data_IF_605776221636
#
_entry.id   IF_605776221636
#
_cell.length_a   1.000
_cell.length_b   1.000
_cell.length_c   1.000
_cell.angle_alpha   90.00
_cell.angle_beta   90.00
_cell.angle_gamma   90.00
#
_symmetry.space_group_name_H-M   'P 1'
#
loop_
_entity.id
_entity.type
_entity.pdbx_description
1 polymer ?
#
# COMPACT_ATOMS: atom_id res chain seq x y z
N UNK A 1 15.39 28.15 23.00
CA UNK A 1 13.85 26.90 22.68
C UNK A 1 14.80 26.14 21.55
N UNK A 2 15.20 24.69 22.67
CA UNK A 2 16.03 23.59 21.77
C UNK A 2 15.60 22.87 20.88
N UNK A 3 15.33 23.17 19.33
CA UNK A 3 14.85 22.45 18.60
C UNK A 3 15.53 20.70 18.70
N UNK A 4 14.97 19.71 19.17
CA UNK A 4 15.30 18.34 19.33
C UNK A 4 14.90 17.86 17.87
N UNK A 5 15.81 17.99 16.88
CA UNK A 5 16.51 16.79 15.74
C UNK A 5 16.09 15.72 16.19
N UNK A 6 15.33 14.83 16.59
CA UNK A 6 14.59 13.12 16.28
C UNK A 6 15.01 12.91 15.42
N UNK A 7 16.04 11.91 15.79
CA UNK A 7 17.11 11.07 14.62
C UNK A 7 15.55 10.55 13.93
N UNK A 8 16.29 10.03 12.95
CA UNK A 8 14.83 9.12 11.66
C UNK A 8 14.28 8.16 12.86
N UNK A 9 15.76 7.41 12.73
CA UNK A 9 15.30 5.75 13.75
C UNK A 9 14.17 6.03 15.07
N UNK A 10 14.88 7.74 15.73
CA UNK A 10 13.60 7.48 16.95
C UNK A 10 12.49 7.39 16.69
N UNK A 11 12.28 8.87 15.25
CA UNK A 11 10.83 8.76 14.60
C UNK A 11 10.09 7.22 14.64
N UNK A 12 11.30 6.73 13.80
CA UNK A 12 10.63 5.32 13.44
C UNK A 12 9.92 4.63 14.29
N UNK A 13 10.99 4.31 15.89
CA UNK A 13 10.58 3.77 16.76
C UNK A 13 9.39 4.18 17.15
N UNK A 14 9.41 5.69 17.42
CA UNK A 14 8.07 6.22 18.05
C UNK A 14 6.90 6.00 17.28
N UNK A 15 6.70 5.70 16.47
CA UNK A 15 5.76 5.30 15.33
C UNK A 15 5.06 3.55 15.71
N UNK A 16 6.28 3.21 15.99
CA UNK A 16 5.74 1.80 16.32
C UNK A 16 5.12 1.12 17.80
N UNK A 17 5.39 2.34 18.33
CA UNK A 17 4.90 2.46 20.22
C UNK A 17 3.38 2.96 20.38
N UNK A 18 2.49 3.92 19.07
CA UNK A 18 1.83 4.20 18.96
C UNK A 18 0.58 3.50 19.04
N UNK A 19 -0.73 4.22 20.17
CA UNK A 19 -1.91 3.18 20.11
C UNK A 19 -2.41 2.78 18.95
N UNK A 20 -2.39 3.70 18.12
CA UNK A 20 -2.80 3.36 16.35
C UNK A 20 -2.41 2.56 16.02
N UNK A 21 -0.60 2.33 16.34
CA UNK A 21 -0.02 1.03 15.03
C UNK A 21 -0.18 -0.47 16.10
N UNK A 22 -0.42 -0.03 17.61
CA UNK A 22 -0.94 -1.12 18.53
C UNK A 22 -2.53 -2.03 18.01
N UNK A 23 -3.52 -1.08 18.29
CA UNK A 23 -4.47 -1.28 17.53
C UNK A 23 -4.39 -1.87 15.98
N UNK A 24 -4.09 -1.61 14.95
CA UNK A 24 -3.60 -1.80 13.92
C UNK A 24 -3.23 -3.42 13.69
N UNK A 25 -2.51 -3.97 14.45
CA UNK A 25 -1.57 -5.27 14.80
C UNK A 25 -2.46 -6.10 15.28
N UNK A 26 -3.21 -5.94 16.38
CA UNK A 26 -4.06 -6.55 16.78
C UNK A 26 -5.55 -7.05 16.13
N UNK A 27 -5.86 -6.04 15.17
CA UNK A 27 -6.65 -5.85 14.23
C UNK A 27 -6.42 -7.13 12.97
N UNK A 28 -5.48 -6.38 12.50
CA UNK A 28 -4.74 -7.31 11.33
C UNK A 28 -4.25 -9.05 11.92
N UNK A 29 -3.99 -9.14 12.88
CA UNK A 29 -3.57 -10.44 13.34
C UNK A 29 -4.78 -11.37 13.93
N UNK A 30 -5.88 -10.79 14.14
CA UNK A 30 -7.42 -11.26 14.07
C UNK A 30 -7.71 -12.09 13.22
N UNK A 31 -7.53 -10.72 12.09
CA UNK A 31 -7.97 -11.27 10.76
C UNK A 31 -7.22 -12.39 9.61
N UNK A 32 -5.93 -12.32 10.18
CA UNK A 32 -5.37 -13.51 9.42
C UNK A 32 -5.73 -14.62 10.36
N UNK A 33 -5.72 -14.59 11.90
CA UNK A 33 -5.89 -15.75 13.00
C UNK A 33 -7.08 -16.84 12.03
N UNK A 34 -7.83 -16.16 11.67
CA UNK A 34 -9.58 -16.36 11.66
C UNK A 34 -9.46 -16.76 10.18
N UNK A 35 -8.96 -16.32 9.17
CA UNK A 35 -8.77 -16.79 8.06
C UNK A 35 -8.30 -18.23 7.94
N UNK A 36 -6.96 -18.40 8.27
CA UNK A 36 -6.37 -19.45 8.56
C UNK A 36 -7.07 -20.43 8.67
N UNK A 37 -7.62 -20.41 10.28
CA UNK A 37 -8.74 -21.47 10.79
C UNK A 37 -9.43 -22.21 10.12
N UNK A 38 -10.08 -21.19 9.13
CA UNK A 38 -11.38 -21.65 8.56
C UNK A 38 -11.10 -22.05 6.82
N UNK A 39 -9.12 -21.94 6.52
CA UNK A 39 -9.14 -22.68 5.43
C UNK A 39 -8.51 -24.24 6.10
N UNK A 40 -8.11 -24.64 7.79
CA UNK A 40 -8.02 -25.80 7.88
C UNK A 40 -9.33 -26.58 8.29
N UNK A 41 -10.64 -26.04 7.98
CA UNK A 41 -12.01 -26.33 8.61
C UNK A 41 -12.31 -26.93 7.06
N UNK A 42 -11.95 -25.87 5.83
CA UNK A 42 -12.41 -26.47 4.81
C UNK A 42 -12.03 -27.50 3.77
N UNK A 43 -12.32 -28.65 3.82
CA UNK A 43 -12.25 -29.55 2.72
C UNK A 43 -12.00 -28.96 0.76
N UNK A 44 -10.89 -29.43 -0.11
CA UNK A 44 -11.43 -28.41 -0.93
C UNK A 44 -12.46 -29.48 -1.81
N UNK A 45 -13.41 -28.70 -2.00
CA UNK A 45 -14.94 -28.88 -2.75
C UNK A 45 -14.75 -27.96 -3.94
N UNK A 46 -14.56 -28.30 -5.01
CA UNK A 46 -14.62 -27.16 -6.25
C UNK A 46 -16.48 -26.99 -6.62
N UNK A 47 -16.98 -26.44 -6.01
CA UNK A 47 -17.88 -26.19 -6.13
C UNK A 47 -18.88 -24.52 -5.30
N UNK A 48 -18.57 -23.43 -6.02
CA UNK A 48 -20.07 -22.31 -6.39
C UNK A 48 -20.10 -21.48 -4.97
N UNK A 49 -19.46 -21.72 -3.85
CA UNK A 49 -19.66 -20.44 -2.78
C UNK A 49 -17.71 -19.52 -2.73
N UNK A 50 -17.31 -18.96 -3.49
CA UNK A 50 -16.42 -17.63 -3.50
C UNK A 50 -16.79 -16.64 -2.38
N UNK A 51 -18.20 -16.56 -1.75
CA UNK A 51 -18.59 -15.51 -0.80
C UNK A 51 -18.10 -15.84 0.52
N UNK A 52 -17.73 -14.35 0.78
CA UNK A 52 -17.09 -14.23 2.07
C UNK A 52 -15.74 -14.77 2.85
N UNK A 53 -14.69 -14.49 1.99
CA UNK A 53 -13.58 -14.32 2.51
C UNK A 53 -13.29 -12.85 2.46
N UNK A 54 -13.68 -11.79 4.06
CA UNK A 54 -13.52 -10.83 4.25
C UNK A 54 -12.12 -10.26 4.38
N UNK A 55 -11.90 -9.60 2.95
CA UNK A 55 -10.70 -9.15 2.39
C UNK A 55 -10.33 -8.07 3.95
N UNK A 56 -9.15 -7.92 4.03
CA UNK A 56 -7.99 -6.63 5.15
C UNK A 56 -8.82 -5.72 4.83
N UNK A 57 -9.05 -5.17 3.31
CA UNK A 57 -9.27 -3.91 2.70
C UNK A 57 -10.79 -3.60 3.52
N UNK A 58 -11.64 -4.78 3.47
CA UNK A 58 -13.19 -4.35 3.97
C UNK A 58 -12.66 -3.69 5.31
N UNK A 59 -11.97 -4.78 6.06
CA UNK A 59 -12.11 -4.49 7.69
C UNK A 59 -11.38 -3.46 8.43
N UNK A 60 -10.04 -3.10 7.69
CA UNK A 60 -9.26 -2.03 7.97
C UNK A 60 -9.19 -0.96 7.18
N UNK A 61 -9.61 -0.68 6.00
CA UNK A 61 -9.61 0.65 5.48
C UNK A 61 -10.81 1.48 5.93
N UNK A 62 -11.27 2.60 6.45
CA UNK A 62 -11.64 3.73 6.10
C UNK A 62 -12.14 4.86 5.68
N UNK A 63 -13.18 5.13 4.54
CA UNK A 63 -14.29 3.99 4.59
C UNK A 63 -14.49 2.99 4.20
N UNK A 64 -15.05 2.09 4.39
CA UNK A 64 -14.85 0.65 4.21
C UNK A 64 -15.93 0.68 2.52
N UNK A 65 -15.83 -0.34 1.92
CA UNK A 65 -16.32 -0.34 0.84
C UNK A 65 -17.43 0.32 0.39
N UNK A 66 -18.40 -1.15 1.28
CA UNK A 66 -19.83 -0.30 1.32
C UNK A 66 -20.38 1.18 1.11
N UNK A 67 -20.27 1.64 2.41
CA UNK A 67 -19.70 3.02 2.98
C UNK A 67 -19.35 4.03 1.84
N UNK A 68 -17.87 3.88 1.35
CA UNK A 68 -17.53 4.33 0.01
C UNK A 68 -18.25 4.53 -1.26
N UNK A 69 -18.90 3.34 -1.64
CA UNK A 69 -19.84 3.39 -2.70
C UNK A 69 -20.67 4.22 -2.29
N UNK A 70 -22.16 3.86 -1.80
CA UNK A 70 -22.47 5.36 -1.27
C UNK A 70 -22.09 6.52 -1.20
N UNK A 71 -21.13 7.03 -0.94
CA UNK A 71 -20.51 8.48 -0.44
C UNK A 71 -20.61 8.50 -2.24
N UNK A 72 -19.93 7.80 -3.09
CA UNK A 72 -19.25 8.08 -4.12
C UNK A 72 -20.68 8.23 -5.16
N UNK A 73 -21.71 7.71 -4.92
CA UNK A 73 -23.02 7.63 -5.47
C UNK A 73 -23.48 8.89 -5.33
N UNK A 74 -23.49 9.05 -3.82
CA UNK A 74 -23.91 10.79 -3.09
C UNK A 74 -23.16 11.94 -3.17
N UNK A 75 -22.06 11.83 -3.41
CA UNK A 75 -21.41 12.69 -3.13
C UNK A 75 -20.43 13.30 -4.76
N UNK A 76 -20.76 12.50 -5.59
CA UNK A 76 -20.57 12.48 -7.13
C UNK A 76 -18.75 12.84 -7.17
N UNK A 77 -17.77 11.87 -6.64
CA UNK A 77 -16.62 11.84 -6.51
C UNK A 77 -15.94 12.30 -7.47
N UNK A 78 -14.98 12.90 -7.73
CA UNK A 78 -13.99 13.16 -9.07
C UNK A 78 -13.10 11.79 -9.10
N UNK A 79 -13.40 11.39 -10.71
CA UNK A 79 -13.01 9.88 -10.78
C UNK A 79 -11.60 9.15 -10.00
N UNK A 80 -10.61 10.48 -10.23
CA UNK A 80 -9.51 10.11 -9.50
C UNK A 80 -9.14 9.94 -8.03
N UNK A 81 -10.38 10.69 -7.55
CA UNK A 81 -10.37 10.01 -5.65
C UNK A 81 -10.81 8.73 -5.65
N UNK A 82 -11.65 8.64 -6.85
CA UNK A 82 -12.42 6.91 -6.94
C UNK A 82 -11.11 6.19 -6.85
N UNK A 83 -10.47 6.56 -7.77
CA UNK A 83 -9.62 5.76 -8.43
C UNK A 83 -7.94 5.47 -7.52
N UNK A 84 -7.85 6.24 -6.66
CA UNK A 84 -7.38 6.68 -5.31
C UNK A 84 -7.82 5.54 -4.26
N UNK A 85 -8.66 5.42 -3.85
CA UNK A 85 -9.41 4.33 -3.07
C UNK A 85 -9.42 3.16 -3.46
N UNK A 86 -9.65 2.80 -4.74
CA UNK A 86 -9.33 1.66 -5.42
C UNK A 86 -8.04 1.01 -5.15
N UNK A 87 -7.10 1.78 -5.87
CA UNK A 87 -5.29 2.04 -5.62
C UNK A 87 -5.15 1.35 -4.10
N UNK A 88 -5.56 1.74 -3.12
CA UNK A 88 -5.29 1.89 -1.78
C UNK A 88 -5.83 0.61 -1.07
N UNK A 89 -7.09 0.06 -1.76
CA UNK A 89 -7.53 -1.54 -1.75
C UNK A 89 -6.92 -1.83 -2.10
N UNK A 90 -6.24 -2.34 -3.00
CA UNK A 90 -5.36 -3.26 -4.12
C UNK A 90 -4.23 -3.53 -3.25
N UNK A 91 -3.88 -2.23 -2.70
CA UNK A 91 -2.34 -2.19 -2.18
C UNK A 91 -2.87 -2.79 -0.39
N UNK A 92 -3.69 -2.98 0.22
CA UNK A 92 -4.17 -3.20 1.16
C UNK A 92 -4.43 -5.02 0.99
N UNK A 93 -5.10 -5.29 0.19
CA UNK A 93 -5.17 -7.06 -0.43
C UNK A 93 -3.98 -7.46 -0.53
N UNK A 94 -2.69 -6.69 -0.88
CA UNK A 94 -1.70 -7.26 -1.32
C UNK A 94 -0.64 -7.36 0.04
N UNK A 95 -0.68 -6.38 1.11
CA UNK A 95 -0.25 -5.97 2.49
C UNK A 95 -0.88 -7.39 3.25
N UNK A 96 -2.08 -7.88 2.87
CA UNK A 96 -2.86 -9.03 3.31
C UNK A 96 -2.01 -10.07 2.88
N UNK A 97 -1.63 -10.46 1.56
CA UNK A 97 -0.79 -11.91 1.04
C UNK A 97 1.02 -11.59 1.65
N UNK A 98 1.16 -10.63 1.64
CA UNK A 98 2.82 -10.46 2.14
C UNK A 98 2.49 -10.90 3.44
N UNK A 99 1.92 -10.37 4.49
CA UNK A 99 1.64 -10.95 5.69
C UNK A 99 1.40 -12.68 5.73
N UNK A 100 0.14 -12.93 4.77
CA UNK A 100 0.65 -14.68 4.93
C UNK A 100 1.82 -15.20 4.49
N UNK A 101 2.24 -14.77 3.40
CA UNK A 101 3.56 -15.21 2.88
C UNK A 101 4.62 -15.29 4.40
N UNK A 102 4.79 -13.98 4.92
CA UNK A 102 5.58 -14.23 6.03
C UNK A 102 5.69 -15.16 6.96
N UNK A 103 4.50 -14.89 7.12
CA UNK A 103 3.75 -16.05 8.36
C UNK A 103 3.87 -17.89 8.01
N UNK A 104 3.74 -18.33 6.71
CA UNK A 104 4.34 -18.95 6.33
C UNK A 104 5.73 -19.65 6.12
N UNK A 105 6.15 -18.64 5.75
CA UNK A 105 7.91 -18.75 5.69
C UNK A 105 8.57 -18.71 7.30
N UNK A 106 8.12 -17.98 8.10
CA UNK A 106 7.93 -18.47 9.55
C UNK A 106 7.92 -20.11 10.00
N UNK A 107 6.80 -20.39 9.56
CA UNK A 107 6.56 -21.41 9.81
C UNK A 107 7.61 -22.72 9.06
N UNK A 108 7.68 -22.34 7.63
CA UNK A 108 8.87 -23.23 6.95
C UNK A 108 10.21 -23.53 7.80
N UNK A 109 10.72 -22.19 8.43
CA UNK A 109 11.84 -22.40 9.23
C UNK A 109 11.86 -22.77 10.05
N UNK A 110 10.75 -23.64 10.91
CA UNK A 110 10.59 -24.48 12.06
C UNK A 110 11.17 -25.60 11.77
N UNK A 111 11.06 -26.04 10.14
CA UNK A 111 12.70 -27.22 10.13
C UNK A 111 13.41 -27.21 10.33
N UNK A 112 14.25 -25.85 10.08
CA UNK A 112 15.27 -25.05 9.86
C UNK A 112 15.74 -25.01 11.62
N UNK A 113 14.87 -24.72 12.32
CA UNK A 113 15.06 -24.42 14.07
C UNK A 113 15.64 -26.05 14.49
N UNK A 114 14.80 -26.79 14.10
CA UNK A 114 14.55 -28.38 14.30
C UNK A 114 16.14 -28.91 13.96
N UNK A 115 16.58 -28.83 12.89
CA UNK A 115 17.45 -28.92 11.56
C UNK A 115 18.88 -28.51 12.94
N UNK A 116 19.12 -27.24 13.27
CA UNK A 116 19.79 -26.35 14.16
C UNK A 116 20.19 -26.74 15.56
N UNK A 117 18.79 -27.15 15.81
CA UNK A 117 18.41 -28.23 17.53
C UNK A 117 19.54 -29.41 17.54
N UNK A 118 18.65 -30.32 16.74
CA UNK A 118 19.98 -31.65 16.46
C UNK A 118 21.09 -31.16 16.19
N UNK A 119 21.70 -30.15 15.39
CA UNK A 119 23.12 -30.40 15.35
C UNK A 119 24.38 -29.71 16.39
N UNK A 120 23.54 -29.57 17.82
CA UNK A 120 23.66 -28.56 18.78
C UNK A 120 23.68 -29.54 19.61
N UNK A 121 23.33 -31.03 19.54
CA UNK A 121 23.59 -32.25 20.48
C UNK A 121 25.06 -32.64 20.46
N UNK A 122 25.41 -33.00 21.10
CA UNK A 122 26.94 -33.45 21.24
C UNK A 122 26.67 -35.18 21.82
N UNK A 123 26.92 -35.89 21.04
CA UNK A 123 27.02 -37.84 21.13
C UNK A 123 28.39 -37.97 21.65
N UNK A 124 28.76 -38.48 22.91
CA UNK A 124 29.89 -39.33 22.58
C UNK A 124 29.99 -41.07 22.06
N UNK A 125 29.21 -41.81 21.42
CA UNK A 125 29.30 -42.91 20.60
C UNK A 125 28.84 -42.61 19.16
N UNK A 126 29.66 -43.11 18.31
CA UNK A 126 29.43 -43.03 16.78
C UNK A 126 28.26 -43.40 16.14
N UNK A 127 27.56 -44.04 16.40
CA UNK A 127 26.05 -44.60 16.31
C UNK A 127 25.06 -43.46 16.37
N UNK A 128 25.11 -42.82 17.04
CA UNK A 128 24.16 -41.33 17.84
C UNK A 128 24.78 -40.23 16.67
N UNK A 129 25.36 -40.23 16.43
CA UNK A 129 26.56 -39.47 15.01
C UNK A 129 25.70 -39.74 14.02
N UNK A 130 25.93 -40.73 13.42
CA UNK A 130 24.87 -41.21 12.30
C UNK A 130 23.26 -40.69 12.17
N UNK A 131 22.96 -41.02 13.37
CA UNK A 131 21.31 -41.27 13.81
C UNK A 131 21.11 -39.97 13.74
N UNK A 132 22.05 -38.75 14.65
CA UNK A 132 21.44 -36.93 14.58
C UNK A 132 21.58 -36.53 12.92
N UNK A 133 22.50 -36.88 12.08
CA UNK A 133 22.78 -36.74 10.86
C UNK A 133 21.55 -37.09 9.66
N UNK A 134 21.16 -38.43 10.12
CA UNK A 134 19.87 -38.76 9.23
C UNK A 134 18.41 -37.75 10.04
N UNK A 135 18.31 -37.47 10.81
CA UNK A 135 17.19 -36.27 11.69
C UNK A 135 17.54 -35.56 10.74
N UNK A 136 18.52 -34.77 10.74
CA UNK A 136 19.06 -33.51 10.51
C UNK A 136 18.69 -33.36 8.70
N UNK A 137 19.13 -34.83 8.39
CA UNK A 137 18.71 -34.57 6.42
C UNK A 137 17.29 -34.88 6.56
N UNK A 138 16.41 -35.16 7.15
CA UNK A 138 14.96 -35.11 7.20
C UNK A 138 14.68 -34.00 7.39
N UNK A 139 14.52 -33.36 8.35
CA UNK A 139 14.49 -31.93 8.56
C UNK A 139 14.82 -30.94 7.18
N UNK A 140 16.00 -31.22 7.04
CA UNK A 140 16.29 -30.30 5.63
C UNK A 140 16.00 -30.35 4.48
N UNK A 141 15.94 -32.22 4.17
CA UNK A 141 14.72 -32.40 2.90
C UNK A 141 13.27 -31.67 2.76
N UNK A 142 13.14 -32.44 4.13
CA UNK A 142 11.68 -31.23 4.33
C UNK A 142 11.15 -29.78 4.18
N UNK A 143 12.50 -29.34 4.67
CA UNK A 143 12.82 -27.90 3.66
C UNK A 143 12.73 -27.21 3.15
N UNK A 144 13.79 -28.19 2.36
CA UNK A 144 13.68 -28.04 0.98
C UNK A 144 12.97 -28.54 -0.08
N UNK A 145 11.63 -29.15 0.11
CA UNK A 145 10.72 -30.02 -0.51
C UNK A 145 9.14 -29.06 -0.35
N UNK A 146 9.93 -28.27 0.61
CA UNK A 146 8.69 -26.56 0.46
C UNK A 146 8.58 -25.69 -0.39
N UNK A 147 7.42 -24.85 -0.66
CA UNK A 147 7.56 -23.59 -1.08
C UNK A 147 7.70 -22.47 -0.89
N UNK A 148 8.82 -21.70 -1.34
CA UNK A 148 8.88 -20.59 -0.80
C UNK A 148 7.51 -19.80 -1.01
N UNK A 149 6.72 -19.05 -0.01
CA UNK A 149 5.23 -18.34 0.38
C UNK A 149 5.86 -17.09 -0.41
N UNK A 150 7.11 -16.37 -0.66
CA UNK A 150 7.04 -15.56 -0.89
C UNK A 150 7.07 -15.33 -2.94
N UNK A 151 7.23 -16.69 -3.07
CA UNK A 151 7.43 -16.45 -4.99
C UNK A 151 6.63 -16.27 -5.47
N UNK A 152 4.98 -16.41 -5.05
CA UNK A 152 4.27 -15.87 -5.90
C UNK A 152 4.33 -14.21 -6.04
N UNK A 153 4.24 -13.86 -4.70
CA UNK A 153 4.56 -12.86 -4.41
C UNK A 153 5.78 -11.75 -5.07
N UNK A 154 6.64 -12.25 -5.06
CA UNK A 154 7.97 -11.61 -5.08
C UNK A 154 7.71 -11.72 -7.08
N UNK A 155 7.54 -13.17 -7.80
CA UNK A 155 8.05 -12.88 -9.12
C UNK A 155 6.66 -12.77 -9.68
N UNK A 156 5.69 -12.67 -9.15
CA UNK A 156 4.67 -12.25 -10.49
C UNK A 156 3.76 -11.39 -9.56
N UNK A 157 3.32 -10.94 -8.42
CA UNK A 157 2.46 -9.97 -8.09
C UNK A 157 3.14 -8.50 -8.19
N UNK A 158 4.15 -8.13 -7.19
CA UNK A 158 5.23 -7.24 -7.06
C UNK A 158 5.53 -6.58 -8.46
N UNK A 159 5.97 -7.40 -9.87
CA UNK A 159 6.20 -6.91 -10.82
C UNK A 159 4.86 -5.96 -11.50
N UNK A 160 3.84 -7.13 -11.71
CA UNK A 160 2.56 -6.64 -12.05
C UNK A 160 1.99 -5.20 -11.66
N UNK A 161 2.13 -5.60 -10.09
CA UNK A 161 1.69 -4.31 -9.21
C UNK A 161 2.43 -3.26 -9.68
N UNK A 162 3.90 -2.98 -9.23
CA UNK A 162 4.61 -2.03 -9.84
C UNK A 162 4.37 -1.06 -11.06
N UNK A 163 4.24 -2.20 -12.20
CA UNK A 163 3.81 -1.57 -13.52
C UNK A 163 2.32 -0.84 -13.53
N UNK A 164 1.57 -1.59 -12.86
CA UNK A 164 0.01 -1.08 -12.73
C UNK A 164 0.31 -0.13 -11.54
N UNK A 165 0.89 -0.06 -10.64
CA UNK A 165 1.12 1.70 -9.82
C UNK A 165 1.66 2.27 -10.13
N UNK A 166 2.88 2.44 -11.21
CA UNK A 166 3.38 3.28 -11.43
C UNK A 166 2.73 3.91 -12.71
N UNK A 167 1.64 2.89 -13.01
CA UNK A 167 0.95 3.61 -14.47
C UNK A 167 0.34 4.81 -13.39
N UNK A 168 -0.41 4.14 -12.97
CA UNK A 168 -1.72 4.21 -12.05
C UNK A 168 -1.42 6.03 -11.13
N UNK A 169 -0.05 5.67 -10.79
CA UNK A 169 0.56 7.22 -10.27
C UNK A 169 1.19 8.20 -11.49
N UNK A 170 1.26 7.70 -12.42
CA UNK A 170 1.40 8.75 -13.80
C UNK A 170 0.05 9.01 -14.00
N UNK A 171 -0.52 8.54 -14.26
CA UNK A 171 -2.02 9.17 -14.31
C UNK A 171 -2.96 10.43 -13.22
N UNK A 172 -2.57 9.77 -11.90
CA UNK A 172 -3.01 10.56 -10.86
C UNK A 172 -1.84 11.74 -11.14
N UNK A 173 -1.10 11.68 -11.07
CA UNK A 173 0.05 12.71 -11.36
C UNK A 173 -0.07 13.54 -12.15
N UNK A 174 -0.28 13.01 -13.71
CA UNK A 174 -0.35 14.20 -14.83
C UNK A 174 -1.72 14.64 -14.65
N UNK A 175 -2.51 14.16 -13.55
CA UNK A 175 -3.93 15.04 -13.78
C UNK A 175 -4.04 15.76 -12.51
N UNK A 176 -3.41 15.64 -11.97
CA UNK A 176 -3.14 16.56 -10.60
C UNK A 176 -2.36 17.94 -10.97
N UNK A 177 -1.14 17.66 -12.05
CA UNK A 177 -0.46 18.67 -12.75
C UNK A 177 -1.38 19.58 -13.61
N UNK A 178 -2.00 19.15 -13.94
CA UNK A 178 -3.15 19.37 -15.23
C UNK A 178 -4.31 20.35 -14.67
N UNK A 179 -4.86 19.51 -13.38
CA UNK A 179 -5.69 20.52 -12.26
C UNK A 179 -5.21 21.66 -11.85
N UNK A 180 -3.99 22.05 -11.27
CA UNK A 180 -3.05 22.63 -11.20
C UNK A 180 -2.64 23.53 -12.06
N UNK A 181 -2.44 23.53 -13.14
CA UNK A 181 -2.57 24.26 -14.43
C UNK A 181 -3.67 25.28 -14.82
N UNK A 182 -4.78 24.15 -14.70
CA UNK A 182 -5.94 24.78 -14.90
C UNK A 182 -6.30 25.73 -14.04
N UNK A 183 -6.04 25.47 -12.36
CA UNK A 183 -6.90 26.59 -11.25
C UNK A 183 -5.82 27.96 -11.67
N UNK A 184 -4.13 27.81 -11.63
CA UNK A 184 -3.15 28.60 -12.13
C UNK A 184 -3.91 29.61 -12.96
N UNK A 185 -4.43 29.05 -14.12
CA UNK A 185 -5.07 30.21 -15.30
C UNK A 185 -6.23 31.02 -14.92
N UNK A 186 -7.38 29.86 -14.50
CA UNK A 186 -8.20 30.01 -14.05
C UNK A 186 -8.10 31.53 -12.69
N UNK A 187 -7.17 31.81 -12.05
CA UNK A 187 -6.72 32.72 -10.65
C UNK A 187 -6.25 34.25 -11.59
N UNK A 188 -5.37 33.71 -12.95
CA UNK A 188 -4.73 34.72 -13.48
C UNK A 188 -5.75 35.46 -14.29
N UNK A 189 -7.05 34.80 -14.76
CA UNK A 189 -8.07 35.35 -15.51
C UNK A 189 -9.09 35.42 -14.42
N UNK A 190 -9.19 35.57 -13.32
CA UNK A 190 -9.88 36.25 -12.67
C UNK A 190 -9.44 37.41 -11.92
N UNK A 191 -7.94 37.63 -11.80
CA UNK A 191 -7.12 38.61 -11.78
C UNK A 191 -6.96 39.78 -12.91
N UNK A 192 -6.93 39.56 -14.04
CA UNK A 192 -7.30 40.40 -15.16
C UNK A 192 -9.01 40.70 -15.50
N UNK A 193 -10.23 40.43 -14.65
CA UNK A 193 -11.40 40.61 -14.67
C UNK A 193 -11.45 41.85 -13.46
N UNK A 194 -10.69 41.71 -12.55
CA UNK A 194 -10.67 42.55 -11.56
C UNK A 194 -9.83 43.76 -12.41
N UNK A 195 -8.94 44.21 -13.37
CA UNK A 195 -8.11 45.39 -13.83
C UNK A 195 -9.81 45.55 -15.17
N UNK A 196 -9.79 44.65 -15.84
CA UNK A 196 -10.80 45.42 -16.90
C UNK A 196 -12.14 46.06 -16.42
N UNK A 197 -12.56 45.59 -15.34
CA UNK A 197 -13.88 46.56 -14.66
C UNK A 197 -13.16 47.90 -14.63
N UNK A 198 -12.17 48.14 -13.80
CA UNK A 198 -11.22 49.36 -13.53
C UNK A 198 -11.19 50.33 -14.81
N UNK A 199 -10.68 49.46 -15.72
CA UNK A 199 -10.37 50.35 -17.16
C UNK A 199 -11.94 50.79 -17.54
N UNK A 200 -13.04 49.93 -17.69
CA UNK A 200 -14.34 50.38 -17.89
C UNK A 200 -14.82 51.46 -17.62
N UNK A 201 -14.91 51.68 -16.12
CA UNK A 201 -14.74 53.11 -15.74
C UNK A 201 -14.50 54.37 -15.09
N UNK A 202 -13.21 54.05 -16.58
CA UNK A 202 -12.15 55.54 -16.59
C UNK A 202 -12.19 56.14 -17.92
N UNK A 203 -13.53 55.74 -18.18
CA UNK A 203 -13.49 56.72 -19.61
C UNK A 203 -14.64 57.48 -19.90
N UNK A 204 -15.50 57.41 -19.08
CA UNK A 204 -16.46 58.90 -18.75
C UNK A 204 -16.60 59.99 -17.94
N UNK A 205 -15.08 60.68 -18.33
CA UNK A 205 -15.23 62.03 -17.51
C UNK A 205 -14.34 62.70 -18.23
N UNK A 206 -14.44 64.14 -19.13
CA UNK A 206 -14.72 64.81 -19.15
C UNK A 206 -14.56 65.24 -20.94
N UNK A 207 -15.85 66.11 -20.93
CA UNK A 207 -15.93 67.30 -21.54
C UNK A 207 -17.58 68.19 -22.12
N UNK A 208 -18.04 68.45 -21.41
CA UNK A 208 -19.16 68.82 -21.78
C UNK A 208 -18.79 70.27 -22.40
N UNK A 209 -19.64 70.19 -24.16
CA UNK A 209 -20.21 71.64 -24.46
C UNK A 209 -20.88 71.08 -25.30
N UNK A 210 -22.26 71.66 -24.58
CA UNK A 210 -23.71 72.39 -25.55
C UNK A 210 -24.24 72.00 -26.84
N UNK A 211 -24.65 71.48 -27.23
CA UNK A 211 -25.47 71.82 -28.39
C UNK A 211 -26.92 71.15 -28.30
N UNK A 212 -28.21 71.77 -27.80
CA UNK A 212 -29.04 71.55 -28.51
C UNK A 212 -29.81 71.45 -29.65
N UNK A 213 -30.28 69.93 -30.01
CA UNK A 213 -31.54 69.58 -30.89
C UNK A 213 -31.88 68.25 -31.17
N UNK A 214 -33.20 67.80 -31.04
CA UNK A 214 -34.05 66.85 -31.10
C UNK A 214 -33.24 66.31 -32.60
N UNK A 215 -33.11 64.77 -32.38
CA UNK A 215 -34.61 63.96 -33.06
C UNK A 215 -34.57 62.24 -32.35
N UNK A 216 -36.03 62.04 -31.88
CA UNK A 216 -36.26 61.01 -32.51
C UNK A 216 -35.90 59.58 -33.11
N UNK A 217 -35.85 58.15 -32.53
CA UNK A 217 -35.55 57.40 -33.51
C UNK A 217 -35.13 55.81 -32.54
N UNK A 218 -36.17 55.18 -32.14
CA UNK A 218 -36.98 54.28 -32.29
C UNK A 218 -36.58 52.98 -31.06
N UNK A 219 -37.00 52.16 -30.97
CA UNK A 219 -36.85 50.89 -30.14
C UNK A 219 -37.09 50.15 -28.79
N UNK A 220 -38.29 50.68 -28.66
CA UNK A 220 -38.92 49.44 -27.33
C UNK A 220 -38.67 48.01 -27.49
N UNK A 221 -37.34 47.64 -26.97
CA UNK A 221 -37.17 46.06 -26.19
C UNK A 221 -36.87 45.81 -25.16
N UNK A 222 -38.37 45.26 -24.70
CA UNK A 222 -38.55 44.95 -23.71
C UNK A 222 -37.58 43.38 -23.71
N UNK A 223 -36.85 43.42 -23.17
CA UNK A 223 -36.03 42.17 -22.52
C UNK A 223 -37.00 41.79 -21.60
N UNK A 224 -37.52 40.91 -21.69
CA UNK A 224 -38.35 39.81 -20.52
C UNK A 224 -37.48 39.12 -19.68
N UNK A 225 -36.76 39.76 -18.78
CA UNK A 225 -36.08 38.66 -17.75
C UNK A 225 -36.92 37.33 -17.51
N UNK A 226 -36.04 36.38 -18.05
CA UNK A 226 -37.31 35.03 -17.98
C UNK A 226 -36.36 34.78 -16.51
N UNK A 227 -36.54 34.96 -15.77
CA UNK A 227 -36.10 34.45 -14.15
C UNK A 227 -36.69 32.99 -14.23
N UNK A 228 -35.94 32.11 -15.07
CA UNK A 228 -36.20 30.40 -14.70
C UNK A 228 -34.74 29.79 -14.26
N UNK A 229 -35.07 28.95 -13.07
CA UNK A 229 -34.29 27.64 -13.02
C UNK A 229 -32.92 28.07 -12.28
N UNK A 230 -32.14 27.56 -10.91
CA UNK A 230 -32.82 26.54 -10.42
C UNK A 230 -31.96 27.09 -8.99
N UNK A 231 -32.09 26.30 -7.65
CA UNK A 231 -31.99 25.96 -6.92
C UNK A 231 -30.46 25.68 -6.90
N UNK A 232 -29.37 26.42 -6.09
CA UNK A 232 -27.73 25.61 -6.47
C UNK A 232 -28.10 24.36 -5.51
N UNK A 233 -27.82 23.74 -5.80
CA UNK A 233 -27.47 21.70 -5.22
C UNK A 233 -25.86 22.89 -5.14
N UNK A 234 -25.50 22.01 -4.12
CA UNK A 234 -24.38 22.57 -3.25
C UNK A 234 -23.53 21.93 -4.30
N UNK A 235 -22.47 22.16 -5.38
CA UNK A 235 -21.50 22.09 -6.07
C UNK A 235 -20.73 22.39 -5.05
N UNK A 236 -19.74 21.65 -4.61
CA UNK A 236 -18.27 21.94 -4.22
C UNK A 236 -17.77 22.57 -4.98
N UNK A 237 -16.95 23.81 -3.90
CA UNK A 237 -16.28 24.74 -4.79
C UNK A 237 -15.07 24.40 -5.64
N UNK A 238 -14.60 25.08 -7.11
CA UNK A 238 -13.75 24.28 -7.51
C UNK A 238 -12.51 24.19 -7.15
N UNK A 239 -12.26 24.61 -5.50
CA UNK A 239 -11.25 24.76 -4.60
C UNK A 239 -11.24 23.89 -3.64
N UNK A 240 -12.35 23.54 -3.47
CA UNK A 240 -12.40 22.12 -2.30
C UNK A 240 -11.98 20.47 -3.20
N UNK A 241 -12.36 20.50 -4.64
CA UNK A 241 -11.99 19.69 -5.80
C UNK A 241 -10.56 19.28 -5.98
N UNK A 242 -10.43 20.70 -5.83
CA UNK A 242 -8.17 20.61 -5.63
C UNK A 242 -7.69 20.33 -4.66
N UNK A 243 -8.14 20.60 -3.53
CA UNK A 243 -7.38 20.48 -2.50
C UNK A 243 -7.63 18.74 -1.91
N UNK A 244 -8.80 18.25 -2.17
CA UNK A 244 -8.81 16.56 -2.23
C UNK A 244 -8.35 15.80 -2.96
N UNK A 245 -7.95 16.70 -4.42
CA UNK A 245 -7.05 16.15 -5.16
C UNK A 245 -5.25 15.54 -4.98
N UNK A 246 -5.49 17.23 -4.08
CA UNK A 246 -3.51 17.42 -3.57
C UNK A 246 -3.54 16.19 -2.63
N UNK A 247 -4.21 16.10 -1.45
CA UNK A 247 -4.13 15.32 -0.54
C UNK A 247 -4.06 13.77 -1.18
N UNK A 248 -4.89 13.54 -2.13
CA UNK A 248 -5.36 11.95 -2.68
C UNK A 248 -4.30 11.46 -3.57
N UNK A 249 -2.73 12.74 -3.80
CA UNK A 249 -2.03 12.35 -5.21
C UNK A 249 -0.89 12.50 -3.77
N UNK A 250 -0.87 13.00 -2.84
CA UNK A 250 0.43 12.61 -1.53
C UNK A 250 0.07 11.20 -1.07
N UNK A 251 -1.13 10.80 -0.61
CA UNK A 251 -1.13 9.69 -0.52
C UNK A 251 -1.45 8.57 -1.30
N UNK A 252 -1.07 8.65 -2.67
CA UNK A 252 -0.29 7.42 -3.49
C UNK A 252 1.17 8.10 -4.11
N UNK A 253 1.60 8.67 -3.60
CA UNK A 253 3.05 8.69 -3.61
C UNK A 253 3.79 8.12 -2.48
N UNK A 254 3.22 8.75 -1.27
CA UNK A 254 3.59 7.72 -0.13
C UNK A 254 3.10 5.94 -0.38
N UNK A 255 2.14 5.87 -0.77
CA UNK A 255 1.63 4.37 -0.97
C UNK A 255 2.43 3.75 -2.03
N UNK A 256 3.67 4.38 -3.03
CA UNK A 256 4.24 3.81 -3.81
C UNK A 256 5.34 3.51 -3.07
N UNK A 257 5.86 4.69 -2.82
CA UNK A 257 7.30 4.96 -1.60
C UNK A 257 7.16 3.88 -0.89
N UNK A 258 5.90 3.28 0.14
CA UNK A 258 6.15 2.36 0.81
C UNK A 258 6.26 1.02 -0.01
N UNK A 259 5.33 0.79 -0.87
CA UNK A 259 4.87 -0.77 -1.54
C UNK A 259 6.53 -0.62 -2.37
N UNK A 260 7.53 -0.10 -2.89
CA UNK A 260 8.92 0.32 -3.52
C UNK A 260 9.96 -0.25 -2.63
N UNK A 261 9.52 0.21 -0.97
CA UNK A 261 10.26 -0.41 -0.35
C UNK A 261 9.98 -1.78 0.59
N UNK A 262 8.62 -1.92 0.20
CA UNK A 262 8.33 -3.28 0.77
C UNK A 262 8.87 -4.52 -0.66
N UNK A 263 8.34 -4.00 -1.26
CA UNK A 263 9.31 -4.55 -2.71
C UNK A 263 11.06 -5.02 -2.90
N UNK A 264 11.86 -4.23 -2.11
CA UNK A 264 12.75 -4.25 -2.40
C UNK A 264 13.22 -5.60 -1.19
N UNK A 265 12.92 -5.45 -0.01
CA UNK A 265 12.43 -6.52 1.59
C UNK A 265 12.29 -7.78 0.89
N UNK A 266 11.26 -8.02 -0.33
CA UNK A 266 10.72 -8.72 -0.16
C UNK A 266 11.25 -10.11 -1.21
N UNK A 267 12.11 -8.83 -1.99
CA UNK A 267 12.97 -9.87 -2.82
C UNK A 267 14.09 -10.12 -2.66
N UNK A 268 14.80 -9.51 -1.83
CA UNK A 268 15.96 -9.70 -0.96
C UNK A 268 15.83 -10.95 0.30
N UNK A 269 14.44 -10.96 0.72
CA UNK A 269 14.34 -12.32 1.52
C UNK A 269 13.60 -13.43 0.37
N UNK A 270 13.44 -13.29 -0.44
CA UNK A 270 12.82 -14.14 -1.23
C UNK A 270 14.19 -15.54 -2.06
N UNK A 271 14.98 -14.35 -2.00
CA UNK A 271 16.17 -14.80 -2.28
C UNK A 271 17.13 -15.70 -1.55
N UNK A 272 17.18 -15.09 -0.03
CA UNK A 272 17.34 -15.81 0.97
C UNK A 272 16.98 -16.86 1.45
N UNK A 273 15.61 -17.17 1.30
CA UNK A 273 15.15 -18.62 1.35
C UNK A 273 14.86 -19.30 -0.33
N UNK A 274 15.13 -19.18 -0.92
CA UNK A 274 15.58 -19.65 -2.27
C UNK A 274 16.94 -20.32 -2.16
N UNK A 275 17.78 -19.54 -1.59
CA UNK A 275 19.33 -19.86 -1.47
C UNK A 275 19.74 -20.83 -0.15
N UNK A 276 18.74 -20.61 1.01
CA UNK A 276 18.50 -21.29 2.05
C UNK A 276 18.34 -22.68 1.27
N UNK A 277 17.06 -22.51 0.75
CA UNK A 277 16.46 -24.37 -0.21
C UNK A 277 17.61 -24.93 -0.78
N UNK A 278 18.10 -24.00 -1.71
CA UNK A 278 18.97 -24.55 -2.42
C UNK A 278 20.42 -25.59 -1.70
N UNK A 279 20.72 -24.76 -0.78
CA UNK A 279 21.59 -25.49 0.11
C UNK A 279 21.12 -26.38 0.80
N UNK A 280 19.98 -26.30 1.61
CA UNK A 280 19.77 -27.11 2.53
C UNK A 280 19.09 -28.66 1.06
N UNK A 281 18.60 -28.68 0.13
CA UNK A 281 18.93 -30.12 -0.77
C UNK A 281 19.91 -30.09 -1.61
N UNK A 282 21.18 -29.45 -1.72
CA UNK A 282 22.17 -30.03 -1.86
C UNK A 282 23.01 -30.57 -0.91
N UNK A 283 22.75 -30.39 0.46
CA UNK A 283 23.56 -30.92 1.33
C UNK A 283 22.48 -32.89 1.54
N UNK A 284 20.81 -32.51 1.51
CA UNK A 284 20.40 -33.63 0.60
C UNK A 284 20.94 -34.55 0.22
N UNK A 285 20.84 -33.96 -1.30
CA UNK A 285 21.56 -35.04 -2.00
C UNK A 285 23.16 -35.20 -2.07
N UNK A 286 23.98 -34.81 -0.98
CA UNK A 286 25.14 -35.33 -0.81
C UNK A 286 25.42 -35.99 0.50
N UNK A 287 24.43 -36.10 1.28
CA UNK A 287 24.13 -37.05 2.45
C UNK A 287 24.94 -38.29 2.28
N UNK A 288 24.42 -39.21 1.46
CA UNK A 288 24.95 -40.61 1.55
C UNK A 288 27.05 -40.83 1.05
N UNK A 289 27.10 -39.53 1.03
CA UNK A 289 28.83 -39.88 0.49
C UNK A 289 29.72 -38.70 1.47
N UNK A 290 28.65 -37.80 2.13
CA UNK A 290 29.49 -37.02 3.11
C UNK A 290 28.63 -36.90 4.26
N UNK A 291 27.90 -37.70 4.88
CA UNK A 291 27.40 -37.51 5.82
C UNK A 291 27.00 -35.94 7.09
N UNK A 292 28.46 -35.83 7.32
CA UNK A 292 28.76 -34.35 7.79
C UNK A 292 28.34 -33.20 7.41
N UNK A 293 28.31 -33.43 5.94
CA UNK A 293 27.78 -32.08 5.19
C UNK A 293 26.08 -31.38 5.79
N UNK A 294 25.10 -32.10 6.28
CA UNK A 294 23.68 -31.90 6.88
C UNK A 294 24.23 -31.11 8.26
N UNK A 295 25.13 -31.61 8.82
CA UNK A 295 25.78 -31.07 9.97
C UNK A 295 26.23 -29.99 9.60
N UNK A 296 27.18 -29.48 8.78
CA UNK A 296 27.67 -28.33 8.59
C UNK A 296 26.69 -27.19 8.20
N UNK A 297 25.48 -27.86 6.91
CA UNK A 297 24.98 -26.59 6.83
C UNK A 297 23.76 -26.20 7.82
N UNK A 298 23.37 -27.24 8.82
CA UNK A 298 22.48 -27.18 9.75
C UNK A 298 23.13 -25.72 10.76
N UNK A 299 24.58 -25.82 11.36
CA UNK A 299 25.48 -24.73 11.80
C UNK A 299 25.58 -23.64 11.05
N UNK A 300 25.92 -23.89 9.68
CA UNK A 300 25.62 -22.23 8.97
C UNK A 300 24.45 -21.73 8.91
N UNK A 301 22.82 -22.39 9.20
CA UNK A 301 21.88 -21.69 9.20
C UNK A 301 21.37 -21.51 10.70
N UNK A 302 22.51 -21.69 11.91
CA UNK A 302 22.43 -21.37 12.73
C UNK A 302 22.91 -19.79 13.17
N UNK A 303 24.17 -19.42 12.46
CA UNK A 303 24.54 -18.61 12.44
C UNK A 303 23.64 -16.93 11.56
N UNK A 304 23.00 -17.51 10.50
CA UNK A 304 22.34 -16.04 9.83
C UNK A 304 20.77 -16.40 10.39
N UNK A 305 20.02 -17.60 11.18
CA UNK A 305 18.92 -17.72 11.73
C UNK A 305 18.12 -16.70 12.42
N UNK A 306 18.96 -16.20 13.01
CA UNK A 306 18.47 -15.14 13.59
C UNK A 306 18.35 -13.39 12.77
N UNK A 307 19.08 -13.16 12.39
CA UNK A 307 19.65 -12.16 11.31
C UNK A 307 18.18 -12.02 10.24
N UNK A 308 18.10 -13.24 9.71
CA UNK A 308 17.06 -13.82 8.35
C UNK A 308 15.68 -13.21 9.37
N UNK A 309 15.32 -14.28 10.52
CA UNK A 309 13.94 -13.48 11.05
C UNK A 309 13.81 -12.22 11.40
N UNK A 310 14.69 -11.47 12.46
CA UNK A 310 14.73 -9.95 12.59
C UNK A 310 14.13 -9.64 11.13
N UNK A 311 15.25 -9.53 10.17
CA UNK A 311 14.57 -8.94 8.85
C UNK A 311 13.16 -9.73 8.25
N UNK A 312 12.19 -10.85 8.72
CA UNK A 312 11.48 -10.93 8.45
C UNK A 312 10.12 -10.05 9.39
N UNK A 313 10.68 -9.90 10.68
CA UNK A 313 9.86 -9.30 11.70
C UNK A 313 9.89 -7.34 11.77
N UNK A 314 11.03 -6.95 10.82
CA UNK A 314 11.09 -5.37 10.56
C UNK A 314 10.05 -5.29 8.84
N UNK A 315 10.29 -6.59 8.17
CA UNK A 315 8.98 -6.78 7.24
C UNK A 315 7.78 -6.54 7.06
N UNK A 316 7.33 -7.41 8.34
CA UNK A 316 6.11 -6.99 8.92
C UNK A 316 5.22 -5.84 9.47
N UNK A 317 6.32 -5.55 10.67
CA UNK A 317 6.50 -4.09 10.80
C UNK A 317 6.20 -3.12 9.64
N UNK A 318 7.19 -2.70 8.93
CA UNK A 318 7.17 -1.63 7.72
C UNK A 318 5.46 -1.93 7.11
N UNK A 319 5.28 -3.27 7.02
CA UNK A 319 3.92 -3.36 6.30
C UNK A 319 2.39 -2.88 6.94
N UNK A 320 2.35 -2.93 8.32
CA UNK A 320 1.28 -2.58 9.55
C UNK A 320 1.65 -1.11 9.67
N UNK A 321 2.97 -0.44 9.39
CA UNK A 321 3.48 1.04 8.99
C UNK A 321 2.30 1.97 8.10
N UNK A 322 3.00 0.78 6.81
CA UNK A 322 2.31 1.00 5.60
C UNK A 322 0.51 1.19 5.53
N UNK A 323 0.06 -0.02 5.79
CA UNK A 323 -1.65 -0.35 6.19
C UNK A 323 -2.11 1.04 7.18
N UNK A 324 -1.35 1.33 7.78
CA UNK A 324 -1.46 2.80 9.20
C UNK A 324 -1.92 3.89 8.72
N UNK A 325 -0.87 3.68 8.03
CA UNK A 325 -0.51 5.18 6.70
C UNK A 325 -1.53 5.60 5.61
N UNK A 326 -1.77 4.10 4.79
CA UNK A 326 -3.14 4.66 3.93
C UNK A 326 -4.36 4.88 4.84
N UNK A 327 -4.86 3.74 5.77
CA UNK A 327 -6.01 3.83 6.51
C UNK A 327 -6.18 5.74 7.12
N UNK A 328 -4.82 6.31 7.09
CA UNK A 328 -5.03 7.25 7.51
C UNK A 328 -5.02 8.41 6.65
N UNK A 329 -4.71 8.10 5.78
CA UNK A 329 -4.52 9.41 4.51
C UNK A 329 -6.11 9.02 3.56
N UNK A 330 -6.94 7.95 3.69
CA UNK A 330 -8.24 7.71 3.01
C UNK A 330 -8.79 8.59 3.57
#
# INVERSE_FOLDING_TARGET
MSSKSSSVNQEYTQALRTKSYEDMCTKVQSQIRRTSIRRTLSSPSPSTNAHYMVHLSESLLEPGQETLTKMIKALNFHRLLVGYFEASSEACDMCELLLRGIYQTRTNYQRIRRAIKLSRLVFEDPSHAEEQSRLICQELSAFASLTNPLSAIAQVQLPRMHDNHVALFRQLMSKCRQMRRRMKLARACKGVRGLGLIVSSSLISTTSLVLTSFRIGMCNRKVKSIRSSSCPEKSLSTEGVSAQLDVAAKGVFILINDMDTISRWVGRLYDEVEHGRSRAGMAVRNYMKKGEIVREVAKEFDVHNACFLGQLEELEEHIYLCLLTMNRSR
#
